data_IF_028247642825
#
_entry.id   IF_028247642825
#
_cell.length_a   1.000
_cell.length_b   1.000
_cell.length_c   1.000
_cell.angle_alpha   90.00
_cell.angle_beta   90.00
_cell.angle_gamma   90.00
#
_symmetry.space_group_name_H-M   'P 1'
#
loop_
_entity.id
_entity.type
_entity.pdbx_description
1 polymer ?
#
# COMPACT_ATOMS: atom_id res chain seq x y z
N UNK A 1 13.25 28.53 30.02
CA UNK A 1 12.04 28.25 29.10
C UNK A 1 12.25 26.79 28.99
N UNK A 2 10.98 26.23 28.88
CA UNK A 2 10.79 24.40 28.50
C UNK A 2 10.36 24.31 27.43
N UNK A 3 11.68 24.05 26.75
CA UNK A 3 10.97 23.28 25.55
C UNK A 3 10.26 21.73 25.81
N UNK A 4 9.14 21.88 25.65
CA UNK A 4 8.79 20.51 25.01
C UNK A 4 8.86 19.18 24.09
N UNK A 5 9.42 18.58 23.89
CA UNK A 5 10.09 17.78 23.27
C UNK A 5 8.97 17.43 21.96
N UNK A 6 8.65 18.23 21.19
CA UNK A 6 8.38 17.96 19.77
C UNK A 6 8.20 16.55 19.05
N UNK A 7 6.68 15.71 19.49
CA UNK A 7 6.65 13.90 19.31
C UNK A 7 7.06 14.25 17.06
N UNK A 8 7.92 13.18 17.17
CA UNK A 8 8.23 13.17 15.90
C UNK A 8 7.09 13.26 14.93
N UNK A 9 6.41 14.38 14.15
CA UNK A 9 5.23 13.74 13.46
C UNK A 9 5.66 12.65 12.53
N UNK A 10 4.97 11.66 12.86
CA UNK A 10 5.02 10.35 11.99
C UNK A 10 4.80 10.61 10.02
N UNK A 11 5.70 10.97 9.99
CA UNK A 11 6.52 11.32 8.33
C UNK A 11 6.90 10.03 8.29
N UNK A 12 4.97 9.24 7.64
CA UNK A 12 5.17 7.56 7.36
C UNK A 12 6.23 7.80 5.96
N UNK A 13 7.24 7.90 6.42
CA UNK A 13 8.34 7.38 4.71
C UNK A 13 7.50 6.88 3.85
N UNK A 14 7.29 7.02 2.71
CA UNK A 14 6.05 6.71 1.80
C UNK A 14 7.17 5.48 1.03
N UNK A 15 8.21 4.84 1.74
CA UNK A 15 9.09 3.85 0.95
C UNK A 15 8.11 2.61 0.98
N UNK A 16 7.49 2.46 -0.63
CA UNK A 16 6.89 1.16 -1.30
C UNK A 16 7.73 0.34 -1.49
N UNK A 17 7.10 -0.89 -1.37
CA UNK A 17 8.41 -1.59 -1.68
C UNK A 17 8.11 -1.97 -3.30
N UNK A 18 9.05 -1.84 -4.18
CA UNK A 18 9.17 -1.56 -5.40
C UNK A 18 8.49 -3.20 -6.05
N UNK A 19 8.41 -4.45 -5.66
CA UNK A 19 8.05 -5.57 -5.88
C UNK A 19 6.79 -5.66 -5.90
N UNK A 20 6.43 -5.38 -4.80
CA UNK A 20 5.35 -4.92 -4.15
C UNK A 20 3.93 -4.42 -5.44
N UNK A 21 5.03 -3.21 -5.63
CA UNK A 21 4.23 -1.90 -6.72
C UNK A 21 3.92 -2.60 -7.80
N UNK A 22 5.18 -3.14 -8.51
CA UNK A 22 5.58 -3.97 -9.84
C UNK A 22 4.26 -4.81 -10.22
N UNK A 23 3.93 -5.72 -8.71
CA UNK A 23 3.63 -6.48 -8.93
C UNK A 23 1.64 -6.05 -8.74
N UNK A 24 1.35 -5.12 -8.25
CA UNK A 24 -0.05 -4.27 -8.30
C UNK A 24 -0.05 -3.94 -9.53
N UNK A 25 0.88 -3.52 -9.85
CA UNK A 25 0.66 -2.52 -11.39
C UNK A 25 0.55 -3.49 -12.88
N UNK A 26 1.27 -4.59 -12.70
CA UNK A 26 1.04 -6.24 -13.59
C UNK A 26 -0.27 -6.70 -13.27
N UNK A 27 -0.88 -7.06 -12.24
CA UNK A 27 -2.41 -7.44 -12.10
C UNK A 27 -3.36 -6.45 -12.89
N UNK A 28 -2.99 -5.37 -12.54
CA UNK A 28 -3.97 -4.40 -12.64
C UNK A 28 -4.15 -4.35 -14.18
N UNK A 29 -2.83 -4.40 -14.90
CA UNK A 29 -3.13 -4.46 -16.55
C UNK A 29 -3.40 -5.36 -17.15
N UNK A 30 -3.66 -6.22 -16.16
CA UNK A 30 -3.71 -8.16 -16.58
C UNK A 30 -5.92 -8.09 -16.47
N UNK A 31 -5.87 -6.99 -16.09
CA UNK A 31 -7.50 -6.48 -15.64
C UNK A 31 -8.11 -6.82 -14.72
N UNK A 32 -7.13 -7.28 -13.07
CA UNK A 32 -7.26 -7.95 -12.13
C UNK A 32 -7.80 -6.87 -11.31
N UNK A 33 -8.60 -6.51 -10.62
CA UNK A 33 -8.85 -6.15 -9.46
C UNK A 33 -8.63 -6.43 -8.11
N UNK A 34 -7.24 -5.12 -7.83
CA UNK A 34 -6.29 -5.55 -6.61
C UNK A 34 -6.55 -4.15 -5.50
N UNK A 35 -6.89 -4.83 -4.36
CA UNK A 35 -7.00 -3.64 -3.25
C UNK A 35 -6.04 -3.86 -2.17
N UNK A 36 -5.26 -2.61 -2.40
CA UNK A 36 -4.30 -2.43 -0.92
C UNK A 36 -4.70 -1.66 0.24
N UNK A 37 -4.76 -2.85 1.07
CA UNK A 37 -5.09 -2.76 2.49
C UNK A 37 -3.96 -1.96 3.46
N UNK A 38 -4.68 -0.96 4.31
CA UNK A 38 -3.85 -0.33 5.68
C UNK A 38 -2.70 -1.05 6.08
N UNK A 39 -2.75 -2.63 6.05
CA UNK A 39 -1.63 -2.93 6.70
C UNK A 39 -0.66 -3.62 5.84
N UNK A 40 -0.29 -2.66 4.61
CA UNK A 40 0.54 -3.07 3.10
C UNK A 40 0.26 -4.30 2.28
N UNK A 41 -0.58 -5.34 2.80
CA UNK A 41 -0.90 -6.18 2.14
C UNK A 41 -2.09 -5.99 0.82
N UNK A 42 -1.48 -6.95 -0.15
CA UNK A 42 -2.56 -6.49 -1.64
C UNK A 42 -3.40 -8.00 -1.66
N UNK A 43 -4.58 -7.41 -1.63
CA UNK A 43 -5.31 -8.48 -1.75
C UNK A 43 -6.06 -8.42 -3.39
N UNK A 44 -5.88 -10.01 -4.45
CA UNK A 44 -6.38 -10.38 -5.23
C UNK A 44 -8.01 -10.40 -5.32
N UNK A 45 -8.85 -9.45 -6.18
CA UNK A 45 -10.02 -10.03 -6.48
C UNK A 45 -10.70 -10.63 -7.66
N UNK A 46 -10.75 -11.78 -7.71
CA UNK A 46 -11.20 -13.11 -8.96
C UNK A 46 -12.52 -12.62 -8.51
N UNK A 47 -13.18 -12.36 -9.67
CA UNK A 47 -14.57 -12.35 -10.02
C UNK A 47 -14.87 -13.75 -11.14
N UNK A 48 -15.50 -14.92 -10.37
CA UNK A 48 -16.10 -15.84 -10.86
C UNK A 48 -17.51 -16.20 -11.39
N UNK A 49 -17.37 -15.65 -13.16
CA UNK A 49 -18.42 -16.08 -13.80
C UNK A 49 -19.40 -17.21 -13.14
N UNK A 50 -20.73 -17.10 -13.02
CA UNK A 50 -22.07 -18.06 -12.25
C UNK A 50 -21.88 -18.91 -13.93
#
# INVERSE_FOLDING_TARGET
MNLEPRKPTDEKSNVVNLAIYRAKKALERDGFEVVENPDGKITLVIRLAK
#
